data_IF_901816683147
#
_entry.id   IF_901816683147
#
_cell.length_a   1.000
_cell.length_b   1.000
_cell.length_c   1.000
_cell.angle_alpha   90.00
_cell.angle_beta   90.00
_cell.angle_gamma   90.00
#
_symmetry.space_group_name_H-M   'P 1'
#
loop_
_entity.id
_entity.type
_entity.pdbx_description
1 polymer ?
#
# COMPACT_ATOMS: atom_id res chain seq x y z
N UNK A 1 20.42 12.67 5.90
CA UNK A 1 20.64 12.55 4.19
C UNK A 1 19.12 12.07 3.60
N UNK A 2 18.48 11.44 4.18
CA UNK A 2 17.57 10.75 3.35
C UNK A 2 16.69 11.38 3.13
N UNK A 3 15.86 13.04 3.71
CA UNK A 3 15.04 13.16 3.38
C UNK A 3 14.82 14.29 2.08
N UNK A 4 16.80 14.92 2.05
CA UNK A 4 16.73 15.64 0.91
C UNK A 4 16.86 15.14 -0.23
N UNK A 5 17.40 13.41 -0.18
CA UNK A 5 17.38 12.53 -1.35
C UNK A 5 16.44 12.11 -1.63
N UNK A 6 15.04 12.12 -1.16
CA UNK A 6 13.55 11.83 -1.33
C UNK A 6 13.07 13.36 -2.18
N UNK A 7 13.22 14.60 -1.80
CA UNK A 7 13.20 15.76 -2.75
C UNK A 7 13.73 15.77 -3.89
N UNK A 8 15.17 15.63 -3.74
CA UNK A 8 15.88 15.49 -4.76
C UNK A 8 15.05 14.24 -6.08
N UNK A 9 14.81 13.27 -5.68
CA UNK A 9 14.54 11.91 -6.46
C UNK A 9 13.28 12.72 -6.92
N UNK A 10 12.09 13.52 -6.74
CA UNK A 10 11.22 13.67 -7.02
C UNK A 10 11.17 14.54 -7.69
N UNK A 11 12.33 16.20 -7.69
CA UNK A 11 12.60 16.85 -8.54
C UNK A 11 13.48 16.86 -9.74
N UNK A 12 14.57 15.67 -9.79
CA UNK A 12 15.20 15.54 -10.95
C UNK A 12 14.49 15.23 -12.34
N UNK A 13 14.64 16.11 -13.14
CA UNK A 13 13.32 15.86 -14.62
C UNK A 13 12.02 16.29 -14.24
N UNK A 14 11.67 17.06 -13.32
CA UNK A 14 10.40 17.24 -12.64
C UNK A 14 10.20 19.06 -13.70
N UNK A 15 8.84 18.53 -13.95
CA UNK A 15 8.66 20.00 -15.01
C UNK A 15 7.43 20.43 -14.09
N UNK A 16 7.34 21.99 -13.87
CA UNK A 16 6.41 23.00 -13.73
C UNK A 16 6.01 23.80 -14.58
N UNK A 17 4.58 23.14 -14.97
CA UNK A 17 3.54 24.13 -15.82
C UNK A 17 3.71 25.47 -15.56
N UNK A 18 3.65 26.43 -16.77
CA UNK A 18 3.21 27.36 -16.12
C UNK A 18 2.12 27.90 -16.16
N UNK A 19 1.78 29.43 -15.34
CA UNK A 19 0.26 29.74 -15.15
C UNK A 19 -0.35 29.47 -16.41
N UNK A 20 -1.76 29.06 -16.19
CA UNK A 20 -2.56 28.84 -17.62
C UNK A 20 -2.35 27.28 -18.46
N UNK A 21 -1.30 26.91 -18.18
CA UNK A 21 -0.80 25.62 -18.30
C UNK A 21 -1.02 24.29 -17.19
N UNK A 22 -1.79 23.06 -18.08
CA UNK A 22 -1.81 21.91 -17.17
C UNK A 22 -0.98 20.48 -17.47
N UNK A 23 -0.56 19.84 -16.04
CA UNK A 23 -0.76 18.11 -17.16
C UNK A 23 -1.52 17.52 -17.23
N UNK A 24 -1.91 17.75 -18.59
CA UNK A 24 -3.14 16.85 -18.82
C UNK A 24 -3.10 15.35 -19.01
N UNK A 25 -1.65 14.74 -18.69
CA UNK A 25 -1.46 13.51 -18.25
C UNK A 25 -1.25 13.03 -17.01
N UNK A 26 -1.30 13.85 -15.49
CA UNK A 26 -1.50 13.83 -14.49
C UNK A 26 -1.69 12.49 -13.83
N UNK A 27 -3.08 11.95 -14.45
CA UNK A 27 -3.51 10.31 -14.34
C UNK A 27 -3.31 9.53 -15.46
N UNK A 28 -2.57 9.91 -16.13
CA UNK A 28 -1.86 8.99 -17.07
C UNK A 28 -0.96 7.76 -16.61
N UNK A 29 -1.44 6.32 -17.17
CA UNK A 29 -0.16 4.97 -16.61
C UNK A 29 0.87 5.34 -16.17
N UNK A 30 1.56 6.31 -17.26
CA UNK A 30 3.42 6.77 -17.10
C UNK A 30 2.90 7.61 -15.72
N UNK A 31 2.38 8.23 -15.30
CA UNK A 31 2.13 9.54 -14.54
C UNK A 31 2.19 8.58 -12.89
N UNK A 32 1.27 7.96 -13.27
CA UNK A 32 0.94 6.96 -11.91
C UNK A 32 2.15 5.79 -11.33
N UNK A 33 3.03 5.34 -12.36
CA UNK A 33 3.61 3.98 -12.22
C UNK A 33 5.24 5.47 -11.64
N UNK A 34 4.80 6.28 -12.42
CA UNK A 34 6.30 7.40 -11.44
C UNK A 34 5.92 7.76 -9.97
N UNK A 35 4.39 8.11 -9.58
CA UNK A 35 4.38 7.95 -8.15
C UNK A 35 4.51 6.99 -7.77
N UNK A 36 3.33 5.85 -7.93
CA UNK A 36 3.75 4.61 -7.52
C UNK A 36 5.41 3.81 -7.29
N UNK A 37 6.16 3.98 -7.92
CA UNK A 37 7.89 3.88 -7.79
C UNK A 37 7.84 5.05 -6.45
N UNK A 38 8.25 6.08 -6.57
CA UNK A 38 8.20 7.04 -5.59
C UNK A 38 7.58 6.31 -4.54
N UNK A 39 6.13 6.62 -3.91
CA UNK A 39 6.05 5.64 -2.73
C UNK A 39 6.27 4.02 -2.37
N UNK A 40 6.72 3.37 -3.84
CA UNK A 40 7.00 2.27 -3.38
C UNK A 40 8.34 1.94 -2.33
N UNK A 41 9.67 3.42 -2.85
CA UNK A 41 10.27 3.33 -1.87
C UNK A 41 10.46 4.63 -0.65
N UNK A 42 9.04 5.05 -0.74
CA UNK A 42 8.69 5.88 1.00
C UNK A 42 8.12 4.67 1.87
N UNK A 43 7.05 3.60 1.43
CA UNK A 43 6.78 2.38 2.20
C UNK A 43 8.13 1.88 2.18
N UNK A 44 9.26 1.23 1.96
CA UNK A 44 10.00 0.54 1.95
C UNK A 44 10.95 1.08 3.65
N UNK A 45 11.55 2.73 3.76
CA UNK A 45 11.59 3.55 4.41
C UNK A 45 10.61 3.70 5.64
N UNK A 46 9.28 3.21 5.42
CA UNK A 46 8.14 3.34 6.50
C UNK A 46 8.50 2.13 7.19
N UNK A 47 8.64 0.94 6.68
CA UNK A 47 8.79 -0.47 7.37
C UNK A 47 10.27 -0.23 7.80
N UNK A 48 11.41 0.21 7.38
CA UNK A 48 12.35 0.44 8.40
C UNK A 48 12.31 1.41 9.16
N UNK A 49 12.03 2.13 9.49
CA UNK A 49 11.24 3.05 10.23
C UNK A 49 10.56 2.58 11.73
N UNK A 50 9.87 1.62 11.15
CA UNK A 50 9.12 0.77 12.40
C UNK A 50 9.82 -0.27 12.83
N UNK A 51 10.82 -0.95 11.99
CA UNK A 51 12.22 -1.96 13.18
C UNK A 51 12.71 -1.09 13.55
N UNK A 52 13.27 0.16 13.27
CA UNK A 52 14.93 0.89 13.88
C UNK A 52 14.18 1.87 14.46
N UNK A 53 13.17 2.55 14.85
CA UNK A 53 13.37 3.63 15.71
C UNK A 53 11.40 3.64 16.22
N UNK A 54 10.44 2.70 16.00
CA UNK A 54 8.96 2.84 16.51
C UNK A 54 9.08 3.08 17.77
N UNK A 55 8.07 3.37 18.46
CA UNK A 55 8.17 3.93 19.76
C UNK A 55 8.02 2.43 20.55
N UNK A 56 7.32 1.58 20.12
CA UNK A 56 7.48 0.48 20.77
C UNK A 56 8.73 -0.51 20.31
N UNK A 57 9.52 -0.22 19.72
CA UNK A 57 10.61 -0.81 19.73
C UNK A 57 11.64 -0.60 21.05
N UNK A 58 12.50 -1.86 21.94
CA UNK A 58 12.71 -1.37 23.23
C UNK A 58 14.21 -0.39 22.91
N UNK A 59 14.85 -1.39 21.77
CA UNK A 59 15.91 -0.28 21.24
C UNK A 59 15.74 0.32 20.10
N UNK A 60 16.30 1.88 19.72
CA UNK A 60 16.05 2.82 19.04
C UNK A 60 17.23 2.93 18.20
N UNK A 61 17.51 3.00 16.81
CA UNK A 61 18.53 3.67 16.17
C UNK A 61 18.50 4.74 16.08
N UNK A 62 19.58 5.58 15.92
CA UNK A 62 19.68 7.19 15.36
C UNK A 62 20.83 7.30 14.89
N UNK A 63 20.40 8.38 14.07
CA UNK A 63 19.91 9.01 13.65
C UNK A 63 18.67 8.43 13.09
N UNK A 64 17.34 8.26 13.47
CA UNK A 64 16.53 7.45 13.05
C UNK A 64 15.29 7.88 11.93
N UNK A 65 14.64 7.15 11.29
CA UNK A 65 13.26 7.48 10.44
C UNK A 65 11.90 7.68 11.25
N UNK A 66 11.92 8.30 12.32
CA UNK A 66 10.31 8.93 12.71
C UNK A 66 9.54 9.27 11.93
N UNK A 67 9.90 10.49 11.25
CA UNK A 67 8.72 10.30 10.31
C UNK A 67 7.98 9.71 9.96
N UNK A 68 8.52 8.36 9.03
CA UNK A 68 7.74 7.17 8.49
C UNK A 68 7.33 6.28 9.26
N UNK A 69 7.43 6.30 10.50
CA UNK A 69 6.80 5.10 11.10
C UNK A 69 5.28 5.12 11.26
N UNK A 70 4.62 5.88 11.15
CA UNK A 70 3.26 6.20 11.10
C UNK A 70 2.44 6.35 9.46
N UNK A 71 3.55 7.05 8.60
CA UNK A 71 2.90 7.82 7.49
C UNK A 71 2.24 6.50 6.52
N UNK A 72 3.05 5.00 6.48
CA UNK A 72 3.15 4.03 5.51
C UNK A 72 1.54 3.65 4.91
N UNK A 73 0.14 4.27 5.36
CA UNK A 73 -0.97 3.92 5.04
C UNK A 73 -1.09 5.31 4.32
N UNK A 74 -0.54 6.32 3.96
CA UNK A 74 -1.07 7.82 3.36
C UNK A 74 -0.11 7.37 1.60
N UNK A 75 1.17 6.06 1.91
CA UNK A 75 1.90 5.81 0.66
C UNK A 75 0.65 4.98 -0.20
N UNK A 76 0.35 3.91 0.71
CA UNK A 76 -0.77 2.60 0.09
C UNK A 76 -1.85 3.27 -0.34
N UNK A 77 -2.41 4.46 -0.06
CA UNK A 77 -3.66 4.96 -0.08
C UNK A 77 -3.84 5.52 -1.70
N UNK A 78 -2.76 6.06 -2.09
CA UNK A 78 -2.28 5.99 -3.60
C UNK A 78 -2.34 5.47 -4.42
N UNK A 79 -1.73 3.84 -4.17
CA UNK A 79 -2.16 2.15 -4.60
C UNK A 79 -3.90 1.96 -4.73
N UNK A 80 -4.46 2.17 -3.63
CA UNK A 80 -5.87 1.76 -3.68
C UNK A 80 -6.83 2.79 -5.17
N UNK A 81 -6.08 4.11 -4.63
CA UNK A 81 -6.85 5.17 -5.80
C UNK A 81 -6.48 4.62 -7.36
N UNK A 82 -4.99 4.52 -7.34
CA UNK A 82 -4.89 3.61 -8.74
C UNK A 82 -5.52 2.92 -9.34
N UNK A 83 -5.49 2.34 -8.41
CA UNK A 83 -6.22 0.30 -8.90
C UNK A 83 -7.89 0.80 -8.99
N UNK A 84 -8.89 1.66 -8.06
CA UNK A 84 -9.73 1.75 -8.84
C UNK A 84 -10.29 2.21 -9.92
N UNK A 85 -9.29 3.43 -10.34
CA UNK A 85 -9.37 4.59 -11.19
C UNK A 85 -9.01 3.46 -12.39
N UNK A 86 -7.62 2.91 -12.77
CA UNK A 86 -7.23 2.06 -13.35
C UNK A 86 -8.08 0.85 -13.83
N UNK A 87 -9.05 0.21 -13.11
CA UNK A 87 -10.09 -0.85 -13.64
C UNK A 87 -11.14 -0.06 -13.92
N UNK A 88 -11.70 1.23 -13.76
CA UNK A 88 -13.01 1.87 -14.19
C UNK A 88 -12.24 2.72 -15.27
N UNK A 89 -11.39 2.81 -15.83
CA UNK A 89 -11.37 2.98 -16.98
C UNK A 89 -10.71 2.53 -18.01
N UNK A 90 -9.99 1.07 -17.51
CA UNK A 90 -9.56 0.07 -18.41
C UNK A 90 -11.49 -0.72 -19.11
N UNK A 91 -12.31 -0.58 -18.46
CA UNK A 91 -13.66 -0.70 -18.37
C UNK A 91 -14.13 -0.04 -19.41
N UNK A 92 -14.13 1.20 -19.77
CA UNK A 92 -14.70 2.19 -19.98
C UNK A 92 -14.22 2.14 -21.57
N UNK A 93 -12.81 2.11 -21.50
CA UNK A 93 -11.86 2.09 -23.04
C UNK A 93 -11.60 0.71 -24.09
N UNK A 94 -11.92 -0.75 -23.33
CA UNK A 94 -11.48 -1.74 -23.47
C UNK A 94 -13.01 -2.33 -23.57
N UNK A 95 -13.32 -3.17 -25.16
CA UNK A 95 -14.26 -4.06 -25.20
C UNK A 95 -13.76 -5.08 -24.25
N UNK A 96 -15.08 -5.87 -24.07
CA UNK A 96 -15.09 -6.87 -23.17
C UNK A 96 -13.94 -7.17 -22.34
N UNK A 97 -13.55 -5.92 -21.35
CA UNK A 97 -12.98 -6.09 -20.58
C UNK A 97 -13.14 -6.72 -19.38
N UNK A 98 -14.06 -7.81 -19.04
CA UNK A 98 -14.45 -8.47 -18.11
C UNK A 98 -13.95 -9.87 -18.91
N UNK A 99 -13.62 -9.90 -20.17
CA UNK A 99 -13.28 -11.53 -20.16
C UNK A 99 -12.33 -11.85 -20.17
N UNK A 100 -11.99 -12.98 -19.07
CA UNK A 100 -11.14 -13.16 -18.73
C UNK A 100 -10.39 -12.31 -17.75
N UNK A 101 -10.97 -11.65 -16.91
CA UNK A 101 -10.76 -10.51 -15.77
C UNK A 101 -10.11 -11.25 -14.48
N UNK A 102 -10.48 -12.59 -14.17
CA UNK A 102 -9.49 -13.29 -12.98
C UNK A 102 -8.53 -13.43 -13.48
N UNK A 103 -8.53 -14.03 -14.23
CA UNK A 103 -6.81 -14.25 -15.03
C UNK A 103 -6.06 -13.49 -15.39
N UNK A 104 -6.12 -12.38 -16.07
CA UNK A 104 -5.42 -10.98 -16.25
C UNK A 104 -5.33 -10.38 -14.94
N UNK A 105 -6.42 -10.20 -13.59
CA UNK A 105 -6.09 -9.06 -12.89
C UNK A 105 -5.58 -9.86 -11.31
N UNK A 106 -6.35 -10.92 -11.34
CA UNK A 106 -6.41 -11.85 -9.77
C UNK A 106 -4.94 -12.80 -9.66
N UNK A 107 -5.38 -13.73 -10.62
CA UNK A 107 -4.01 -14.71 -10.63
C UNK A 107 -2.48 -13.82 -10.46
N UNK A 108 -2.11 -12.71 -11.68
CA UNK A 108 -0.85 -12.42 -11.03
C UNK A 108 -0.71 -11.94 -9.73
N UNK A 109 -1.44 -11.66 -9.17
CA UNK A 109 -1.87 -11.45 -7.24
C UNK A 109 -1.34 -12.05 -6.07
N UNK A 110 -1.99 -13.50 -7.12
CA UNK A 110 -2.14 -15.32 -6.42
C UNK A 110 -0.69 -15.32 -6.49
N UNK A 111 0.35 -15.15 -7.73
CA UNK A 111 1.29 -15.77 -8.15
C UNK A 111 2.39 -14.64 -7.17
N UNK A 112 1.78 -13.45 -7.24
CA UNK A 112 3.03 -12.85 -6.74
C UNK A 112 3.09 -12.87 -5.06
N UNK A 113 1.78 -13.10 -4.63
CA UNK A 113 1.69 -13.45 -3.43
C UNK A 113 2.58 -15.21 -2.85
N UNK A 114 2.31 -15.98 -3.19
CA UNK A 114 3.03 -17.30 -3.19
C UNK A 114 4.46 -17.12 -3.71
N UNK A 115 5.03 -16.50 -4.69
CA UNK A 115 6.12 -16.54 -5.20
C UNK A 115 7.21 -15.68 -4.07
N UNK A 116 6.97 -14.30 -3.53
CA UNK A 116 7.54 -13.89 -2.25
C UNK A 116 7.44 -15.11 -1.34
N UNK A 117 6.03 -15.23 -1.03
CA UNK A 117 5.49 -16.35 0.70
C UNK A 117 6.84 -17.50 0.91
N UNK A 118 6.82 -18.14 -0.85
CA UNK A 118 7.82 -18.84 -0.49
C UNK A 118 9.10 -18.66 -0.17
N UNK A 119 9.88 -17.48 -0.48
CA UNK A 119 10.92 -17.05 -0.84
C UNK A 119 11.34 -17.05 0.76
N UNK A 120 10.11 -15.75 1.34
CA UNK A 120 10.16 -15.71 2.70
C UNK A 120 10.39 -17.15 3.91
N UNK A 121 9.13 -18.16 3.05
CA UNK A 121 9.16 -19.33 3.97
C UNK A 121 10.87 -19.92 4.11
N UNK A 122 11.43 -20.51 2.40
CA UNK A 122 12.71 -20.34 2.68
C UNK A 122 13.88 -19.55 3.43
N UNK A 123 13.92 -18.47 3.67
CA UNK A 123 14.70 -18.01 4.46
C UNK A 123 14.51 -18.08 5.88
N UNK A 124 13.20 -18.39 6.61
CA UNK A 124 12.97 -18.53 7.67
C UNK A 124 13.54 -20.54 8.42
N UNK A 125 13.35 -21.29 6.79
CA UNK A 125 13.98 -22.52 7.30
C UNK A 125 15.45 -22.24 7.28
N UNK A 126 16.24 -21.68 6.45
CA UNK A 126 17.37 -21.56 6.65
C UNK A 126 18.07 -20.65 7.77
N UNK A 127 17.20 -19.93 8.50
CA UNK A 127 17.35 -19.13 9.91
C UNK A 127 17.28 -20.16 10.96
N UNK A 128 16.72 -21.48 10.65
CA UNK A 128 16.24 -22.15 11.61
C UNK A 128 15.46 -21.85 12.27
N UNK A 129 14.58 -21.42 11.67
CA UNK A 129 13.43 -20.79 12.42
C UNK A 129 12.28 -22.27 13.07
N UNK A 130 12.17 -22.07 14.30
CA UNK A 130 11.03 -22.80 15.07
C UNK A 130 9.56 -23.21 14.43
N UNK A 131 9.43 -24.01 13.77
CA UNK A 131 8.01 -23.88 13.17
C UNK A 131 7.41 -25.18 13.55
N UNK A 132 6.27 -25.37 13.97
CA UNK A 132 5.55 -27.07 14.11
C UNK A 132 4.87 -26.44 13.03
N UNK A 133 3.84 -27.96 12.88
CA UNK A 133 3.28 -28.27 11.55
C UNK A 133 2.57 -27.45 11.40
N UNK A 134 1.63 -26.74 12.56
CA UNK A 134 0.24 -26.12 11.99
C UNK A 134 0.91 -24.74 11.32
N UNK A 135 2.43 -24.31 11.71
CA UNK A 135 2.46 -23.13 11.19
C UNK A 135 2.83 -22.90 9.94
N UNK A 136 3.49 -24.41 9.81
CA UNK A 136 4.21 -24.71 8.66
C UNK A 136 2.49 -25.09 6.73
N UNK A 137 1.68 -25.50 8.00
CA UNK A 137 1.06 -25.53 6.94
C UNK A 137 -0.14 -24.65 6.44
N UNK A 138 -0.05 -23.10 7.46
CA UNK A 138 -0.40 -22.18 7.56
C UNK A 138 -0.09 -21.19 6.12
N UNK A 139 1.69 -21.56 6.56
CA UNK A 139 2.31 -20.80 5.63
C UNK A 139 2.32 -21.17 4.17
N UNK A 140 2.32 -22.73 3.78
CA UNK A 140 1.74 -23.04 2.70
C UNK A 140 0.27 -22.78 2.26
N UNK A 141 -0.68 -22.55 2.87
CA UNK A 141 -1.70 -22.64 2.38
C UNK A 141 -2.12 -20.96 2.14
N UNK A 142 -1.53 -20.47 2.73
CA UNK A 142 -1.75 -18.76 2.60
C UNK A 142 -2.88 -18.67 4.02
N UNK A 143 -2.95 -19.36 4.24
CA UNK A 143 -3.75 -19.28 6.02
C UNK A 143 -3.28 -17.78 6.52
N UNK A 144 -1.67 -18.39 7.06
CA UNK A 144 -1.10 -17.48 7.68
C UNK A 144 -0.11 -16.82 6.61
N UNK A 145 0.48 -15.48 6.75
CA UNK A 145 1.70 -14.29 6.35
C UNK A 145 3.00 -15.01 6.22
N UNK A 146 3.52 -15.84 6.01
CA UNK A 146 5.27 -15.98 5.77
C UNK A 146 5.88 -14.38 5.51
N UNK A 147 5.41 -13.82 4.85
CA UNK A 147 5.47 -12.58 4.52
C UNK A 147 4.80 -11.30 4.76
N UNK A 148 5.14 -10.83 5.72
CA UNK A 148 4.11 -10.17 6.90
C UNK A 148 3.46 -8.77 6.25
N UNK A 149 4.30 -8.28 5.10
CA UNK A 149 4.37 -7.01 4.27
C UNK A 149 3.26 -7.44 3.20
N UNK A 150 2.88 -8.55 3.10
CA UNK A 150 2.06 -9.03 1.82
C UNK A 150 0.19 -8.60 1.97
N UNK A 151 -0.34 -8.24 2.85
CA UNK A 151 -1.65 -7.90 3.20
C UNK A 151 -1.76 -7.05 2.05
N UNK A 152 -1.39 -6.34 1.12
CA UNK A 152 -2.63 -5.59 0.22
C UNK A 152 -2.32 -6.47 -0.98
N UNK A 153 -1.59 -7.24 -1.39
CA UNK A 153 -2.00 -8.40 -2.36
C UNK A 153 -2.65 -9.33 -1.60
N UNK A 154 -3.28 -9.56 -0.52
CA UNK A 154 -4.01 -10.23 0.16
C UNK A 154 -5.58 -9.51 0.13
N UNK A 155 -5.48 -8.28 -0.03
CA UNK A 155 -6.91 -7.53 -0.45
C UNK A 155 -6.87 -7.17 -1.07
N UNK A 156 -6.24 -6.97 -2.05
CA UNK A 156 -6.87 -6.94 -3.58
C UNK A 156 -7.58 -7.51 -3.89
N UNK A 157 -7.59 -8.90 -4.65
CA UNK A 157 -8.01 -9.99 -4.87
C UNK A 157 -9.53 -9.86 -4.38
N UNK A 158 -9.70 -9.83 -2.98
CA UNK A 158 -10.88 -8.90 -2.75
C UNK A 158 -11.94 -8.07 -3.58
N UNK A 159 -11.47 -6.71 -3.74
CA UNK A 159 -11.51 -5.91 -4.55
C UNK A 159 -12.12 -6.08 -5.68
N UNK A 160 -11.35 -6.85 -6.31
CA UNK A 160 -11.54 -7.01 -7.78
C UNK A 160 -12.02 -7.74 -7.83
N UNK A 161 -12.33 -8.86 -7.28
CA UNK A 161 -14.08 -9.50 -7.07
C UNK A 161 -14.97 -9.01 -6.83
N UNK A 162 -14.89 -7.90 -6.00
CA UNK A 162 -16.14 -6.94 -5.96
C UNK A 162 -16.42 -6.27 -6.43
N UNK A 163 -15.38 -5.48 -7.82
CA UNK A 163 -15.43 -4.48 -8.81
C UNK A 163 -16.20 -5.51 -9.70
N UNK A 164 -15.80 -6.89 -9.93
CA UNK A 164 -15.85 -7.95 -11.68
C UNK A 164 -17.19 -8.28 -11.35
N UNK A 165 -17.96 -8.51 -9.97
CA UNK A 165 -18.96 -9.21 -9.43
C UNK A 165 -19.85 -7.89 -9.86
N UNK A 166 -19.75 -7.11 -9.24
CA UNK A 166 -20.86 -5.70 -9.45
C UNK A 166 -20.64 -5.37 -11.34
N UNK A 167 -19.95 -5.15 -11.76
CA UNK A 167 -19.71 -4.85 -13.34
C UNK A 167 -20.13 -5.65 -14.38
N UNK A 168 -20.10 -6.86 -13.76
CA UNK A 168 -20.62 -7.85 -14.70
C UNK A 168 -22.27 -8.57 -14.37
N UNK A 169 -22.85 -8.37 -13.34
CA UNK A 169 -23.69 -9.01 -13.23
C UNK A 169 -25.00 -7.81 -12.63
N UNK A 170 -24.26 -6.37 -12.52
CA UNK A 170 -26.01 -5.44 -12.41
C UNK A 170 -25.88 -4.59 -13.85
N UNK A 171 -26.90 -4.32 -13.94
CA UNK A 171 -27.56 -3.44 -15.15
C UNK A 171 -26.96 -2.05 -15.14
N UNK A 172 -27.50 -1.05 -14.07
CA UNK A 172 -27.23 -0.03 -14.01
C UNK A 172 -25.99 0.27 -13.66
N UNK A 173 -25.00 1.75 -14.31
CA UNK A 173 -23.88 1.77 -13.48
C UNK A 173 -23.59 2.31 -12.35
N UNK A 174 -24.93 3.33 -11.40
CA UNK A 174 -24.83 3.71 -10.06
C UNK A 174 -24.67 2.62 -9.45
N UNK A 175 -25.48 1.20 -9.94
CA UNK A 175 -25.71 0.36 -8.95
C UNK A 175 -24.02 -0.96 -8.72
N UNK A 176 -23.52 -0.60 -9.79
CA UNK A 176 -21.81 -1.23 -10.17
C UNK A 176 -21.01 -0.44 -9.29
N UNK A 177 -21.31 1.04 -9.34
CA UNK A 177 -20.46 1.75 -8.13
C UNK A 177 -20.48 1.58 -6.91
N UNK A 178 -22.14 1.66 -6.45
CA UNK A 178 -22.19 1.65 -5.28
C UNK A 178 -22.46 0.33 -4.67
N UNK A 179 -22.32 -1.32 -5.55
CA UNK A 179 -22.32 -2.16 -5.01
C UNK A 179 -20.58 -2.66 -4.65
N UNK A 180 -19.98 -1.92 -5.21
CA UNK A 180 -18.50 -2.35 -5.14
C UNK A 180 -18.12 -1.14 -4.04
N UNK A 181 -18.47 -0.11 -3.82
CA UNK A 181 -18.59 0.82 -3.07
C UNK A 181 -18.86 -0.37 -1.13
N UNK A 182 -19.99 -0.84 -1.34
CA UNK A 182 -20.78 -2.35 0.01
C UNK A 182 -19.78 -3.17 -0.19
N UNK A 183 -19.55 -3.29 -1.10
CA UNK A 183 -17.55 -4.45 -0.89
C UNK A 183 -17.15 -4.09 -0.53
N UNK A 184 -16.59 -2.80 -0.59
CA UNK A 184 -15.14 -2.06 0.11
C UNK A 184 -15.13 -1.89 1.90
N UNK A 185 -17.08 -1.57 1.85
CA UNK A 185 -17.47 -1.02 3.36
C UNK A 185 -17.88 -2.04 3.85
N UNK A 186 -18.00 -3.38 3.74
CA UNK A 186 -18.37 -4.80 4.08
C UNK A 186 -17.02 -5.11 4.55
N UNK A 187 -15.67 -5.05 3.56
CA UNK A 187 -14.36 -5.45 4.44
C UNK A 187 -14.00 -4.67 5.39
N UNK A 188 -14.07 -3.40 5.33
CA UNK A 188 -13.98 -2.56 6.83
C UNK A 188 -14.37 -2.82 7.42
N UNK A 189 -15.95 -2.65 7.41
CA UNK A 189 -16.57 -3.19 8.53
C UNK A 189 -16.41 -4.36 9.60
N UNK A 190 -16.12 -6.07 8.45
CA UNK A 190 -15.44 -7.07 8.95
C UNK A 190 -13.73 -6.68 9.92
N UNK A 191 -13.16 -5.97 9.14
CA UNK A 191 -11.40 -5.59 9.90
C UNK A 191 -12.29 -4.78 10.96
N UNK A 192 -12.96 -4.27 10.88
CA UNK A 192 -13.10 -3.46 12.18
C UNK A 192 -13.82 -4.51 13.45
N UNK A 193 -14.51 -5.31 13.23
CA UNK A 193 -15.42 -6.10 13.77
C UNK A 193 -14.13 -7.47 14.52
N UNK A 194 -14.03 -7.75 13.84
CA UNK A 194 -12.90 -8.82 14.12
C UNK A 194 -11.62 -8.97 15.14
N UNK A 195 -11.23 -9.58 15.98
CA UNK A 195 -10.27 -10.29 16.39
C UNK A 195 -8.96 -9.42 15.79
N UNK A 196 -7.78 -8.51 15.61
CA UNK A 196 -6.71 -8.66 15.31
C UNK A 196 -5.69 -9.66 15.39
N UNK A 197 -5.26 -10.53 14.60
CA UNK A 197 -4.49 -11.76 15.34
C UNK A 197 -3.26 -11.84 14.33
N UNK A 198 -2.80 -13.39 14.47
CA UNK A 198 -1.27 -13.42 13.66
C UNK A 198 -1.31 -13.84 12.15
N UNK A 199 -2.70 -14.18 11.90
CA UNK A 199 -3.22 -14.65 10.39
C UNK A 199 -3.54 -13.32 9.77
N UNK A 200 -5.01 -13.07 9.75
CA UNK A 200 -5.85 -11.90 8.82
C UNK A 200 -6.00 -10.96 9.80
N UNK A 201 -6.38 -9.91 9.24
CA UNK A 201 -6.54 -8.51 9.62
C UNK A 201 -5.63 -8.36 11.33
N UNK A 202 -4.22 -7.87 10.89
CA UNK A 202 -3.61 -7.99 11.82
C UNK A 202 -3.27 -6.43 12.83
N UNK A 203 -4.01 -5.57 11.84
CA UNK A 203 -4.07 -4.48 12.07
C UNK A 203 -4.96 -3.32 11.10
N UNK A 204 -4.82 -2.47 12.31
CA UNK A 204 -5.61 -1.11 10.94
C UNK A 204 -5.37 -0.56 9.51
N UNK A 205 -4.09 -0.94 9.37
CA UNK A 205 -3.58 -0.94 8.25
C UNK A 205 -4.07 -2.01 7.17
N UNK A 206 -4.76 -2.63 7.47
CA UNK A 206 -5.68 -3.76 6.86
C UNK A 206 -6.73 -3.09 5.75
N UNK A 207 -7.19 -1.83 6.40
CA UNK A 207 -8.42 -1.29 6.15
C UNK A 207 -8.23 0.64 6.42
N UNK A 208 -7.25 0.68 6.86
CA UNK A 208 -7.41 2.46 6.59
C UNK A 208 -7.54 3.17 5.33
N UNK A 209 -6.90 2.46 4.72
CA UNK A 209 -6.44 3.02 3.30
C UNK A 209 -7.30 2.73 2.25
N UNK A 210 -8.36 1.55 2.42
CA UNK A 210 -9.18 0.70 1.12
C UNK A 210 -10.15 1.66 0.45
N UNK A 211 -11.42 2.55 1.37
CA UNK A 211 -11.79 3.10 0.63
C UNK A 211 -11.33 4.16 -0.54
N UNK A 212 -10.23 4.43 -0.82
CA UNK A 212 -9.59 4.91 -1.70
C UNK A 212 -9.83 4.29 -3.12
N UNK A 213 -9.68 3.35 -3.04
CA UNK A 213 -10.26 2.44 -4.09
C UNK A 213 -11.66 2.37 -4.63
N UNK A 214 -12.78 2.60 -3.43
CA UNK A 214 -13.84 2.87 -4.84
C UNK A 214 -14.26 4.46 -4.78
N UNK A 215 -13.32 5.21 -4.23
CA UNK A 215 -13.09 6.42 -4.47
C UNK A 215 -12.27 6.84 -5.97
N UNK A 216 -11.30 5.84 -5.65
CA UNK A 216 -10.78 6.04 -7.50
C UNK A 216 -11.58 5.47 -8.38
N UNK A 217 -12.60 4.70 -8.62
CA UNK A 217 -13.45 4.29 -9.20
C UNK A 217 -15.09 5.44 -9.80
N UNK A 218 -15.23 6.42 -8.72
CA UNK A 218 -15.98 7.26 -8.67
C UNK A 218 -14.66 8.59 -9.66
N UNK A 219 -13.66 8.70 -8.99
CA UNK A 219 -12.68 9.76 -9.59
C UNK A 219 -12.73 9.84 -11.25
N UNK A 220 -12.61 8.39 -11.80
CA UNK A 220 -12.45 8.03 -13.04
C UNK A 220 -13.80 8.09 -13.62
N UNK A 221 -14.50 8.22 -12.88
CA UNK A 221 -16.33 8.55 -13.98
C UNK A 221 -16.47 9.67 -14.12
N UNK A 222 -15.81 10.39 -12.68
CA UNK A 222 -15.89 12.11 -13.03
C UNK A 222 -14.52 12.85 -13.12
N UNK A 223 -13.87 12.49 -14.01
CA UNK A 223 -12.23 12.58 -13.88
C UNK A 223 -12.64 14.31 -14.76
N UNK A 224 -13.07 14.61 -15.59
CA UNK A 224 -13.23 15.30 -16.52
C UNK A 224 -13.65 16.79 -15.48
N UNK A 225 -15.16 16.54 -15.02
CA UNK A 225 -15.61 17.87 -14.61
C UNK A 225 -14.80 18.29 -13.25
N UNK A 226 -14.24 17.59 -12.36
CA UNK A 226 -13.56 17.52 -11.34
C UNK A 226 -12.01 18.14 -11.68
N UNK A 227 -11.63 17.11 -12.63
CA UNK A 227 -10.29 18.31 -13.07
C UNK A 227 -10.57 19.75 -13.64
N UNK A 228 -11.80 20.03 -14.49
CA UNK A 228 -11.78 21.74 -14.48
C UNK A 228 -12.62 22.34 -13.40
N UNK A 229 -13.19 21.68 -12.56
CA UNK A 229 -13.22 22.50 -11.11
C UNK A 229 -11.98 22.94 -10.45
N UNK A 230 -11.66 21.62 -10.40
CA UNK A 230 -9.95 22.32 -9.78
C UNK A 230 -9.06 22.95 -10.49
N UNK A 231 -8.81 22.98 -11.71
CA UNK A 231 -8.09 23.70 -12.40
C UNK A 231 -8.98 25.84 -12.12
N UNK A 232 -10.66 25.52 -12.26
CA UNK A 232 -10.61 26.78 -12.23
C UNK A 232 -10.51 27.97 -10.70
N UNK A 233 -10.34 26.67 -9.60
CA UNK A 233 -10.12 26.90 -8.37
C UNK A 233 -8.89 26.47 -7.48
N UNK A 234 -7.78 26.09 -8.26
CA UNK A 234 -6.43 25.37 -8.18
C UNK A 234 -5.63 26.24 -7.04
N UNK A 235 -5.85 27.41 -6.58
CA UNK A 235 -4.93 28.20 -5.60
C UNK A 235 -5.92 27.86 -4.32
N UNK A 236 -7.17 27.79 -4.72
CA UNK A 236 -8.37 27.17 -3.26
C UNK A 236 -7.91 25.65 -3.02
N UNK A 237 -8.20 24.62 -3.81
CA UNK A 237 -7.94 23.78 -3.43
C UNK A 237 -6.07 22.95 -3.28
N UNK A 238 -5.66 23.88 -3.29
CA UNK A 238 -4.55 23.46 -3.57
C UNK A 238 -3.98 23.88 -2.10
N UNK A 239 -4.44 24.55 -1.78
CA UNK A 239 -3.89 25.39 0.15
C UNK A 239 -4.79 24.64 0.61
N UNK A 240 -6.35 24.19 0.62
CA UNK A 240 -7.03 23.56 1.58
C UNK A 240 -6.85 21.85 1.11
N UNK A 241 -5.88 21.28 0.41
CA UNK A 241 -5.90 19.85 0.83
C UNK A 241 -4.68 19.84 1.09
N UNK A 242 -3.68 20.65 1.02
CA UNK A 242 -1.95 21.03 1.34
C UNK A 242 -2.43 20.98 2.98
N UNK A 243 -3.21 22.26 3.63
CA UNK A 243 -3.47 22.18 5.13
C UNK A 243 -4.32 21.17 5.72
N UNK A 244 -5.01 20.71 4.74
CA UNK A 244 -5.55 19.22 5.06
C UNK A 244 -4.81 17.99 5.61
N UNK A 245 -4.01 17.90 4.57
CA UNK A 245 -2.92 16.89 4.55
C UNK A 245 -1.87 16.84 5.94
N UNK A 246 -1.75 18.19 5.84
CA UNK A 246 -0.90 18.61 7.37
C UNK A 246 -1.35 18.81 8.76
N UNK A 247 -2.71 19.02 8.65
CA UNK A 247 -3.60 19.04 10.19
C UNK A 247 -3.63 17.41 10.46
N UNK A 248 -4.61 17.21 9.07
CA UNK A 248 -5.09 15.87 9.17
C UNK A 248 -3.96 14.73 9.73
N UNK A 249 -3.28 14.11 8.75
CA UNK A 249 -2.62 13.62 9.70
C UNK A 249 -2.01 13.28 11.26
N UNK A 250 -1.15 15.04 11.73
CA UNK A 250 -1.17 14.25 13.07
C UNK A 250 -2.25 14.41 13.96
N UNK A 251 -3.38 15.05 13.70
CA UNK A 251 -4.72 14.67 13.92
C UNK A 251 -5.12 12.92 14.18
N UNK A 252 -5.03 12.78 13.43
CA UNK A 252 -4.79 10.76 13.43
C UNK A 252 -4.11 10.76 13.98
N UNK A 253 -2.75 10.56 14.32
CA UNK A 253 -1.63 10.47 15.37
C UNK A 253 -2.43 10.64 16.41
N UNK A 254 -2.65 11.77 17.26
CA UNK A 254 -3.70 12.04 18.31
C UNK A 254 -4.62 11.29 18.53
N UNK A 255 -5.90 11.49 17.71
CA UNK A 255 -6.90 10.23 18.32
C UNK A 255 -6.36 8.89 18.32
N UNK A 256 -5.59 8.32 17.46
CA UNK A 256 -5.16 6.88 17.68
C UNK A 256 -4.46 6.44 18.99
N UNK A 257 -3.53 7.98 19.54
CA UNK A 257 -2.74 7.91 20.67
C UNK A 257 -4.48 8.18 21.71
N UNK A 258 -4.82 9.01 22.14
CA UNK A 258 -6.13 8.95 22.88
C UNK A 258 -7.05 7.99 22.81
N UNK A 259 -7.51 7.58 21.61
CA UNK A 259 -8.60 6.49 21.76
C UNK A 259 -8.03 5.42 21.67
N UNK A 260 -6.67 5.03 22.04
CA UNK A 260 -6.30 4.02 21.37
C UNK A 260 -7.21 2.57 21.43
N UNK A 261 -7.10 1.77 20.20
CA UNK A 261 -7.82 0.53 19.95
C UNK A 261 -6.88 -0.87 20.67
N UNK A 262 -5.92 -0.63 21.19
CA UNK A 262 -4.49 -1.17 21.90
C UNK A 262 -5.33 -1.84 22.74
N UNK A 263 -6.40 -1.62 23.53
CA UNK A 263 -7.29 -2.60 24.69
C UNK A 263 -7.67 -3.50 24.33
N UNK A 264 -7.52 -3.52 23.29
CA UNK A 264 -8.10 -5.10 22.68
C UNK A 264 -7.62 -6.51 23.69
N UNK A 265 -6.44 -6.19 23.46
CA UNK A 265 -5.69 -6.90 24.64
C UNK A 265 -5.68 -7.08 25.93
N UNK A 266 -6.41 -6.18 26.22
CA UNK A 266 -6.81 -5.95 27.65
C UNK A 266 -8.23 -6.52 27.87
N UNK A 267 -8.03 -8.13 28.40
CA UNK A 267 -9.73 -8.45 28.60
C UNK A 267 -10.80 -8.10 29.80
N UNK A 268 -10.21 -6.48 30.25
CA UNK A 268 -11.20 -5.57 30.85
C UNK A 268 -12.36 -4.56 29.67
N UNK A 269 -11.55 -4.69 28.74
CA UNK A 269 -12.26 -3.79 27.53
C UNK A 269 -13.43 -4.34 27.06
N UNK A 270 -14.69 -4.28 26.89
CA UNK A 270 -15.82 -4.70 25.84
C UNK A 270 -15.02 -4.62 24.62
N UNK A 271 -15.69 -5.76 23.76
CA UNK A 271 -15.53 -5.88 22.54
C UNK A 271 -15.63 -4.30 21.58
N UNK A 272 -17.43 -4.30 21.92
CA UNK A 272 -17.92 -3.24 21.54
C UNK A 272 -17.27 -1.52 21.41
N UNK A 273 -16.49 -1.18 22.82
CA UNK A 273 -15.46 -0.91 23.21
C UNK A 273 -14.27 -0.46 22.46
N UNK A 274 -13.63 -1.78 21.75
CA UNK A 274 -12.76 -1.77 20.77
C UNK A 274 -13.06 -0.93 19.57
N UNK A 275 -14.25 -1.74 19.16
CA UNK A 275 -14.80 -1.75 17.88
C UNK A 275 -15.28 -0.21 17.26
N UNK A 276 -15.81 0.43 18.36
CA UNK A 276 -16.07 2.01 18.68
C UNK A 276 -14.66 2.53 18.23
N UNK A 277 -13.68 2.30 18.93
CA UNK A 277 -12.19 3.24 18.70
C UNK A 277 -11.63 3.23 17.75
N UNK A 278 -12.20 2.00 17.28
CA UNK A 278 -11.36 1.63 15.35
C UNK A 278 -12.30 2.65 14.98
N UNK A 279 -13.42 2.56 14.66
CA UNK A 279 -14.58 3.44 13.99
C UNK A 279 -13.96 4.99 14.12
N UNK A 280 -13.61 5.43 15.23
CA UNK A 280 -13.26 6.67 15.37
C UNK A 280 -11.67 6.72 15.18
N UNK A 281 -11.00 6.32 15.29
CA UNK A 281 -9.61 5.99 14.54
C UNK A 281 -9.67 6.18 13.27
N UNK A 282 -10.31 4.71 12.79
CA UNK A 282 -10.41 5.16 11.45
C UNK A 282 -11.01 6.29 10.33
N UNK A 283 -12.16 6.64 10.88
CA UNK A 283 -12.53 8.03 10.48
C UNK A 283 -11.63 9.29 10.54
N UNK A 284 -10.87 9.45 11.49
CA UNK A 284 -9.28 10.21 11.07
C UNK A 284 -8.38 10.02 10.57
N UNK A 285 -8.04 8.63 10.25
CA UNK A 285 -7.02 7.93 8.97
C UNK A 285 -7.69 8.13 7.22
N UNK A 286 -8.79 7.90 7.59
CA UNK A 286 -9.63 8.15 5.75
C UNK A 286 -9.61 9.42 5.83
N UNK A 287 -9.65 10.57 6.38
CA UNK A 287 -9.59 12.23 6.12
C UNK A 287 -8.26 12.50 5.62
N UNK A 288 -7.14 11.94 6.44
CA UNK A 288 -5.52 12.01 6.66
C UNK A 288 -5.43 11.59 5.36
N UNK A 289 -5.83 10.30 5.11
CA UNK A 289 -5.59 9.83 3.41
C UNK A 289 -5.98 10.15 2.00
N UNK A 290 -7.14 10.82 2.00
CA UNK A 290 -8.02 11.20 1.35
C UNK A 290 -7.41 12.79 0.99
N UNK A 291 -7.00 14.10 2.11
CA UNK A 291 -6.62 15.12 1.79
C UNK A 291 -5.26 14.66 1.28
N UNK A 292 -4.38 13.91 1.86
CA UNK A 292 -3.17 13.50 1.06
C UNK A 292 -3.19 13.13 -0.29
N UNK A 293 -3.71 12.02 -0.44
CA UNK A 293 -3.83 12.03 -2.18
C UNK A 293 -4.31 12.42 -3.11
N UNK A 294 -5.70 13.46 -2.83
CA UNK A 294 -6.01 14.52 -3.76
C UNK A 294 -4.87 15.63 -3.37
N UNK A 295 -4.42 16.21 -2.64
CA UNK A 295 -3.21 16.64 -2.73
C UNK A 295 -2.19 16.72 -3.55
N UNK A 296 -1.77 15.04 -3.60
CA UNK A 296 -0.84 15.07 -4.47
C UNK A 296 -0.96 14.90 -6.00
N UNK A 297 -2.47 14.39 -6.12
CA UNK A 297 -3.20 14.69 -7.41
C UNK A 297 -3.39 15.82 -7.95
N UNK A 298 -3.51 17.24 -7.01
CA UNK A 298 -3.63 18.11 -7.32
C UNK A 298 -2.39 18.87 -7.59
N UNK A 299 -1.21 18.59 -6.82
CA UNK A 299 -0.06 19.22 -6.85
C UNK A 299 0.70 18.42 -8.78
N UNK A 300 0.24 17.17 -8.36
CA UNK A 300 0.80 16.62 -10.12
C UNK A 300 -0.11 17.30 -11.53
N UNK A 301 -1.37 18.09 -11.61
CA UNK A 301 -1.57 19.05 -12.24
C UNK A 301 -0.79 19.87 -12.48
N UNK A 302 0.23 20.19 -11.80
CA UNK A 302 1.18 21.56 -11.92
C UNK A 302 2.47 21.21 -12.43
N UNK A 303 2.59 20.08 -11.68
CA UNK A 303 4.30 19.27 -11.50
C UNK A 303 4.15 18.02 -11.84
N UNK A 304 4.75 18.04 -13.39
CA UNK A 304 4.61 16.69 -14.11
C UNK A 304 6.19 16.00 -13.28
N UNK A 305 5.87 15.01 -12.87
CA UNK A 305 7.11 14.47 -11.91
C UNK A 305 7.53 13.21 -13.61
N UNK A 306 9.06 13.40 -13.59
CA UNK A 306 9.72 12.88 -15.32
C UNK A 306 10.40 11.65 -15.16
N UNK A 307 11.46 11.49 -14.06
CA UNK A 307 12.51 11.09 -13.70
C UNK A 307 12.57 9.76 -14.03
N UNK A 308 13.92 9.28 -15.10
CA UNK A 308 13.46 7.64 -15.83
C UNK A 308 14.18 6.98 -14.32
N UNK A 309 14.54 6.74 -13.54
CA UNK A 309 14.50 6.20 -12.09
C UNK A 309 13.17 5.69 -12.05
N UNK A 310 12.56 6.85 -11.25
CA UNK A 310 10.83 6.55 -10.80
C UNK A 310 10.38 5.48 -11.87
N UNK A 311 10.22 5.79 -12.95
CA UNK A 311 9.63 5.21 -14.06
C UNK A 311 10.16 3.74 -14.00
N UNK A 312 11.05 3.25 -13.81
CA UNK A 312 11.53 2.07 -13.80
C UNK A 312 11.01 1.13 -12.36
N UNK A 313 11.38 1.81 -11.39
CA UNK A 313 10.88 1.70 -9.94
C UNK A 313 9.48 1.67 -9.79
N UNK A 314 8.31 2.52 -10.62
CA UNK A 314 7.14 2.13 -11.19
C UNK A 314 6.45 0.83 -11.71
N UNK A 315 8.01 0.19 -12.71
CA UNK A 315 7.50 -1.25 -13.47
C UNK A 315 7.30 -2.24 -12.49
N UNK A 316 8.52 -1.92 -10.97
CA UNK A 316 8.70 -3.58 -10.89
C UNK A 316 7.80 -2.97 -8.66
N UNK A 317 6.96 -2.08 -9.15
CA UNK A 317 6.41 -1.74 -8.15
C UNK A 317 6.43 -2.54 -6.53
N UNK A 318 5.14 -3.47 -7.61
CA UNK A 318 4.83 -4.62 -6.29
C UNK A 318 5.52 -5.73 -5.98
N UNK A 319 6.44 -6.22 -7.01
CA UNK A 319 7.85 -6.98 -6.58
C UNK A 319 8.58 -6.57 -5.67
N UNK A 320 9.30 -5.33 -5.74
CA UNK A 320 9.46 -4.34 -4.74
C UNK A 320 9.03 -4.17 -3.22
N UNK A 321 7.44 -3.96 -3.45
CA UNK A 321 6.88 -3.48 -2.03
C UNK A 321 6.86 -5.38 -1.43
N UNK A 322 6.68 -6.47 -2.00
CA UNK A 322 7.11 -7.90 -1.79
C UNK A 322 8.04 -8.14 -1.16
N UNK A 323 9.27 -7.87 -1.94
CA UNK A 323 10.47 -8.65 -1.37
C UNK A 323 11.40 -8.10 -0.67
N UNK A 324 11.10 -6.35 -0.40
CA UNK A 324 12.25 -5.42 0.44
C UNK A 324 12.36 -5.91 1.87
N UNK A 325 10.69 -6.38 2.24
CA UNK A 325 10.58 -6.97 4.05
C UNK A 325 11.60 -8.13 3.49
N UNK A 326 11.68 -8.80 3.23
CA UNK A 326 12.80 -10.00 3.28
C UNK A 326 14.61 -9.23 3.34
N UNK A 327 15.11 -8.53 2.90
CA UNK A 327 16.16 -7.92 3.06
C UNK A 327 15.87 -6.96 4.53
N UNK A 328 14.93 -6.65 5.14
CA UNK A 328 14.27 -5.77 5.94
C UNK A 328 14.83 -7.02 7.46
N UNK A 329 14.40 -7.73 7.17
CA UNK A 329 14.15 -9.13 8.00
C UNK A 329 15.57 -9.56 8.61
N UNK A 330 16.29 -9.80 7.13
CA UNK A 330 17.71 -10.34 7.11
C UNK A 330 18.70 -9.84 7.71
N UNK A 331 18.74 -8.34 7.98
CA UNK A 331 19.81 -7.28 8.09
C UNK A 331 19.23 -6.26 9.33
N UNK A 332 17.86 -6.42 9.65
CA UNK A 332 17.21 -5.47 11.17
C UNK A 332 17.21 -6.56 12.03
N UNK A 333 17.85 -6.09 13.14
CA UNK A 333 17.30 -6.63 14.43
C UNK A 333 16.19 -7.01 14.88
N UNK A 334 15.02 -7.58 15.17
CA UNK A 334 14.26 -7.81 15.59
C UNK A 334 13.78 -7.65 17.13
N UNK A 335 13.82 -6.46 17.93
CA UNK A 335 13.90 -6.57 19.48
C UNK A 335 12.60 -7.18 19.80
N UNK A 336 12.70 -8.20 20.12
CA UNK A 336 11.12 -9.06 20.69
C UNK A 336 11.23 -10.33 20.62
N UNK A 337 11.15 -10.96 21.52
CA UNK A 337 10.93 -12.86 21.52
C UNK A 337 12.74 -13.04 21.58
N UNK A 338 13.36 -13.24 22.45
CA UNK A 338 14.83 -14.11 22.32
C UNK A 338 14.59 -15.41 22.12
N UNK A 339 13.54 -15.99 21.37
CA UNK A 339 13.90 -17.27 20.40
C UNK A 339 13.77 -17.10 18.52
N UNK A 340 13.26 -15.94 18.68
CA UNK A 340 13.21 -15.88 17.01
C UNK A 340 14.39 -15.24 16.49
N UNK A 341 15.79 -15.81 16.00
CA UNK A 341 16.67 -14.99 15.31
C UNK A 341 16.70 -15.14 13.88
N UNK A 342 15.68 -13.69 13.41
CA UNK A 342 15.50 -13.46 12.08
C UNK A 342 16.84 -12.86 11.53
N UNK A 343 17.81 -12.70 11.92
CA UNK A 343 18.44 -11.30 11.38
C UNK A 343 20.02 -12.58 10.42
N UNK A 344 20.20 -12.62 9.87
CA UNK A 344 22.01 -12.73 9.64
C UNK A 344 22.66 -12.16 10.31
N UNK A 345 22.94 -10.60 9.95
CA UNK A 345 23.96 -9.72 10.58
C UNK A 345 23.09 -8.45 11.11
N UNK A 346 23.67 -7.61 11.97
CA UNK A 346 22.49 -6.45 12.57
C UNK A 346 23.09 -6.02 12.31
N UNK A 347 22.55 -4.60 11.00
CA UNK A 347 23.07 -3.28 11.06
C UNK A 347 22.72 -2.26 11.96
N UNK A 348 22.96 -2.15 12.42
CA UNK A 348 22.43 -0.63 13.34
C UNK A 348 22.79 0.85 12.75
N UNK A 349 23.53 0.63 11.59
CA UNK A 349 23.52 2.11 10.75
C UNK A 349 22.14 2.09 10.32
N UNK A 350 21.32 3.15 10.41
CA UNK A 350 20.13 3.26 9.59
C UNK A 350 20.22 3.54 7.96
N UNK A 351 21.10 4.40 7.85
CA UNK A 351 21.49 4.72 6.36
C UNK A 351 22.55 3.77 5.45
N UNK A 352 23.42 2.88 6.40
CA UNK A 352 23.61 1.71 5.53
C UNK A 352 22.54 0.61 5.42
N UNK A 353 21.98 0.20 6.21
CA UNK A 353 20.52 -0.33 6.03
C UNK A 353 19.81 -0.20 4.69
N UNK A 354 19.35 1.25 4.57
CA UNK A 354 18.43 1.80 3.67
C UNK A 354 19.17 0.77 2.41
N UNK A 355 20.48 1.79 2.35
CA UNK A 355 21.28 0.93 1.43
C UNK A 355 21.07 -0.22 0.82
N UNK A 356 21.59 -1.22 1.82
CA UNK A 356 21.55 -2.52 1.93
C UNK A 356 20.46 -3.23 1.53
N UNK A 357 19.30 -2.74 2.04
CA UNK A 357 17.65 -3.41 1.57
C UNK A 357 17.03 -2.39 0.43
N UNK A 358 17.44 -1.32 0.48
CA UNK A 358 17.54 -1.13 -1.23
C UNK A 358 17.88 -1.65 -2.47
N UNK A 359 19.49 -1.42 -2.11
CA UNK A 359 20.23 -2.37 -3.31
C UNK A 359 20.16 -3.62 -3.47
N UNK A 360 19.54 -4.48 -2.49
CA UNK A 360 19.12 -6.20 -2.94
C UNK A 360 17.96 -6.37 -3.18
N UNK A 361 17.09 -5.45 -2.72
CA UNK A 361 15.41 -5.31 -3.17
C UNK A 361 15.49 -5.04 -4.64
N UNK A 362 15.96 -4.31 -5.49
CA UNK A 362 15.53 -3.96 -6.79
C UNK A 362 16.27 -5.12 -7.39
N UNK A 363 17.33 -5.43 -7.88
CA UNK A 363 17.51 -7.09 -8.68
C UNK A 363 16.73 -8.46 -8.27
N UNK A 364 16.55 -8.63 -6.59
CA UNK A 364 15.48 -9.42 -6.34
C UNK A 364 13.82 -9.01 -7.27
N UNK A 365 13.41 -7.85 -7.04
CA UNK A 365 12.09 -7.48 -7.38
C UNK A 365 12.20 -8.20 -8.83
N UNK A 366 13.37 -7.68 -9.84
CA UNK A 366 13.29 -7.74 -10.92
C UNK A 366 13.41 -9.24 -11.34
N UNK A 367 14.20 -10.43 -10.62
CA UNK A 367 13.97 -11.67 -10.35
C UNK A 367 12.65 -12.09 -10.40
N UNK A 368 11.66 -11.87 -8.77
CA UNK A 368 10.89 -12.32 -8.92
C UNK A 368 9.74 -11.78 -10.03
N UNK A 369 9.53 -10.49 -10.58
CA UNK A 369 8.88 -10.47 -11.59
C UNK A 369 9.10 -11.47 -13.29
N UNK A 370 10.28 -11.35 -13.38
CA UNK A 370 10.20 -12.15 -14.04
C UNK A 370 10.21 -13.64 -13.93
N UNK A 371 10.09 -14.70 -12.72
CA UNK A 371 9.77 -15.67 -12.19
C UNK A 371 8.45 -15.73 -12.55
N UNK A 372 7.02 -14.36 -12.14
CA UNK A 372 5.92 -14.56 -11.77
C UNK A 372 5.26 -14.65 -13.35
N UNK A 373 5.95 -13.82 -14.06
CA UNK A 373 5.57 -14.11 -15.51
C UNK A 373 5.84 -15.54 -16.07
N UNK A 374 6.69 -15.97 -15.97
CA UNK A 374 6.98 -17.62 -16.25
C UNK A 374 6.23 -17.96 -15.72
N UNK A 375 5.88 -18.17 -14.64
CA UNK A 375 4.60 -18.72 -14.36
C UNK A 375 3.15 -18.76 -14.63
N UNK A 376 3.13 -17.40 -14.75
CA UNK A 376 1.79 -16.72 -15.54
C UNK A 376 1.54 -17.47 -17.22
N UNK A 377 2.60 -17.79 -17.73
CA UNK A 377 2.90 -17.86 -18.59
C UNK A 377 2.30 -19.42 -19.19
N UNK A 378 2.63 -20.29 -18.37
CA UNK A 378 2.78 -21.58 -18.20
C UNK A 378 1.56 -21.91 -17.74
N UNK A 379 0.90 -21.55 -16.39
CA UNK A 379 -0.28 -21.40 -16.04
C UNK A 379 -1.42 -21.08 -17.33
N UNK A 380 -1.52 -20.37 -18.26
CA UNK A 380 -2.26 -19.64 -19.80
C UNK A 380 -1.93 -20.39 -20.98
N UNK A 381 -1.00 -20.46 -21.28
CA UNK A 381 -0.83 -21.93 -21.95
C UNK A 381 -1.42 -23.48 -22.14
N UNK A 382 -1.82 -23.59 -20.90
CA UNK A 382 -2.36 -24.77 -20.50
C UNK A 382 -3.92 -24.50 -20.49
N UNK A 383 -4.55 -23.45 -21.02
CA UNK A 383 -6.16 -23.04 -21.23
C UNK A 383 -6.59 -22.67 -22.67
#
# INVERSE_FOLDING_TARGET
MTYPALVLLLLVGAKWNKKGSWNEEFMSLDQTKVLQGFFAICIMLHHIGQETCAPWQTYKLYPGLEPFVSIGYLFVSLFMLCSGFGLYKSYKQKENYLKGFIGKRILPLIIAFYTTGLLFFAARLLLKEKMNGWKIFCYISGWGLPNLYAWFVVAMPFFYLCFYLCFRFFKWEWLKITGTMAGVFLYTFLGTWVNHNNYWMRGEWWYNSVHLFWIGILFAKYEKPITEWVKKYYILCFVVLLLGALIAFPFSEYVTGVVSYYGEYNPFISHAVVVKNRWICLASQMLASSCFVFFVLVLNLKLKIGNRFLRFMGTVTLEFYLIHGLFLELFSYRFGDSTDIHSIVRITNVALLIVVVFVLSVPAAIGVKKLDNLIYKVLHRSN
#
